data_IF_486254200617
#
_entry.id   IF_486254200617
#
_cell.length_a   1.000
_cell.length_b   1.000
_cell.length_c   1.000
_cell.angle_alpha   90.00
_cell.angle_beta   90.00
_cell.angle_gamma   90.00
#
_symmetry.space_group_name_H-M   'P 1'
#
loop_
_entity.id
_entity.type
_entity.pdbx_description
1 polymer ?
#
# COMPACT_ATOMS: atom_id res chain seq x y z
N UNK A 1 -16.98 2.91 4.45
CA UNK A 1 -17.09 4.23 3.56
C UNK A 1 -16.69 4.24 2.31
N UNK A 2 -18.11 4.19 1.58
CA UNK A 2 -17.47 3.78 0.21
C UNK A 2 -16.80 4.96 -0.87
N UNK A 3 -15.87 4.41 -1.59
CA UNK A 3 -15.13 5.28 -2.37
C UNK A 3 -15.47 5.16 -4.00
N UNK A 4 -16.40 6.29 -4.08
CA UNK A 4 -17.06 6.32 -5.47
C UNK A 4 -15.69 7.31 -6.30
N UNK A 5 -14.76 7.77 -5.97
CA UNK A 5 -13.18 8.07 -7.29
C UNK A 5 -13.19 6.71 -7.44
N UNK A 6 -13.03 5.83 -6.70
CA UNK A 6 -12.27 4.30 -7.09
C UNK A 6 -13.00 3.91 -7.99
N UNK A 7 -14.96 3.56 -7.33
CA UNK A 7 -15.52 2.46 -8.29
C UNK A 7 -15.59 3.26 -9.50
N UNK A 8 -15.76 5.09 -9.53
CA UNK A 8 -15.85 5.29 -10.62
C UNK A 8 -14.56 5.08 -11.79
N UNK A 9 -13.52 5.15 -11.26
CA UNK A 9 -12.42 4.32 -12.26
C UNK A 9 -12.34 3.16 -12.50
N UNK A 10 -12.57 2.30 -11.50
CA UNK A 10 -13.05 0.73 -12.09
C UNK A 10 -14.27 0.46 -13.32
N UNK A 11 -15.22 1.10 -12.89
CA UNK A 11 -16.47 1.03 -13.74
C UNK A 11 -15.72 1.28 -15.18
N UNK A 12 -15.07 2.99 -15.46
CA UNK A 12 -14.45 3.10 -16.37
C UNK A 12 -13.93 1.76 -17.14
N UNK A 13 -12.68 1.56 -16.78
CA UNK A 13 -11.94 0.39 -17.19
C UNK A 13 -12.52 -0.76 -17.69
N UNK A 14 -13.68 -0.87 -17.13
CA UNK A 14 -14.20 -2.18 -17.73
C UNK A 14 -15.43 -1.83 -18.57
N UNK A 15 -15.72 -0.77 -18.97
CA UNK A 15 -16.83 -0.20 -19.72
C UNK A 15 -16.04 -0.22 -21.10
N UNK A 16 -14.81 0.30 -20.84
CA UNK A 16 -13.52 0.53 -22.05
C UNK A 16 -13.19 -0.97 -22.22
N UNK A 17 -13.34 -1.82 -22.06
CA UNK A 17 -12.80 -3.41 -22.39
C UNK A 17 -11.50 -3.53 -21.33
N UNK A 18 -10.73 -2.91 -21.09
CA UNK A 18 -9.58 -3.15 -19.74
C UNK A 18 -9.82 -3.84 -19.00
N UNK A 19 -8.63 -4.42 -18.40
CA UNK A 19 -8.46 -5.60 -17.08
C UNK A 19 -8.39 -4.68 -16.05
N UNK A 20 -9.00 -5.27 -15.28
CA UNK A 20 -9.04 -5.05 -13.75
C UNK A 20 -8.46 -6.16 -12.92
N UNK A 21 -7.10 -5.93 -12.35
CA UNK A 21 -6.52 -6.70 -11.38
C UNK A 21 -6.90 -6.73 -9.71
N UNK A 22 -6.60 -7.82 -9.29
CA UNK A 22 -7.35 -7.41 -7.93
C UNK A 22 -6.03 -8.13 -7.11
N UNK A 23 -5.27 -7.61 -6.23
CA UNK A 23 -4.37 -8.52 -5.93
C UNK A 23 -4.58 -7.88 -3.86
N UNK A 24 -4.06 -9.32 -3.05
CA UNK A 24 -5.00 -9.55 -1.80
C UNK A 24 -3.39 -8.45 -0.98
N UNK A 25 -2.87 -9.42 0.04
CA UNK A 25 -2.51 -8.74 1.39
C UNK A 25 -1.03 -8.71 0.76
N UNK A 26 -0.16 -7.18 0.78
CA UNK A 26 0.97 -7.38 0.30
C UNK A 26 1.77 -7.31 1.00
N UNK A 27 1.81 -6.57 2.27
CA UNK A 27 2.35 -6.59 3.38
C UNK A 27 4.16 -6.27 3.55
N UNK A 28 4.42 -4.74 2.79
CA UNK A 28 5.99 -4.59 2.87
C UNK A 28 6.67 -5.84 1.74
N UNK A 29 6.23 -6.53 0.99
CA UNK A 29 6.77 -7.63 0.30
C UNK A 29 6.89 -6.84 -0.96
N UNK A 30 7.60 -5.11 -1.17
CA UNK A 30 7.71 -4.96 -2.24
C UNK A 30 8.49 -5.52 -3.66
N UNK A 31 9.70 -6.15 -3.50
CA UNK A 31 9.88 -7.01 -4.72
C UNK A 31 8.66 -7.98 -5.67
N UNK A 32 8.37 -8.79 -4.18
CA UNK A 32 7.16 -9.68 -4.98
C UNK A 32 6.30 -8.38 -5.99
N UNK A 33 6.00 -7.67 -5.06
CA UNK A 33 4.56 -7.07 -5.87
C UNK A 33 5.13 -6.50 -7.09
N UNK A 34 6.53 -6.00 -6.88
CA UNK A 34 6.90 -5.32 -8.53
C UNK A 34 6.83 -6.41 -9.40
N UNK A 35 7.43 -7.38 -8.95
CA UNK A 35 7.78 -8.58 -9.47
C UNK A 35 6.43 -8.93 -11.04
N UNK A 36 5.34 -8.84 -9.70
CA UNK A 36 3.84 -9.50 -10.12
C UNK A 36 3.36 -8.04 -11.10
N UNK A 37 3.72 -6.98 -10.76
CA UNK A 37 3.34 -5.50 -11.57
C UNK A 37 3.68 -6.17 -12.79
N UNK A 38 5.23 -6.52 -13.00
CA UNK A 38 5.85 -6.50 -14.21
C UNK A 38 5.22 -7.54 -15.47
N UNK A 39 5.05 -8.61 -14.43
CA UNK A 39 4.47 -10.02 -15.03
C UNK A 39 2.86 -9.82 -15.57
N UNK A 40 1.84 -8.96 -15.01
CA UNK A 40 0.41 -8.10 -15.22
C UNK A 40 0.65 -7.76 -16.76
N UNK A 41 1.75 -7.43 -17.19
CA UNK A 41 1.78 -6.46 -18.44
C UNK A 41 0.71 -5.59 -19.13
N UNK A 42 0.56 -4.76 -17.80
CA UNK A 42 -0.35 -3.81 -17.97
C UNK A 42 -0.26 -3.11 -19.28
N UNK A 43 -1.60 -2.98 -19.93
CA UNK A 43 -1.55 -2.02 -21.06
C UNK A 43 -2.64 -0.51 -20.46
N UNK A 44 -2.80 0.44 -21.56
CA UNK A 44 -3.23 1.33 -21.41
C UNK A 44 -4.54 1.21 -20.71
N UNK A 45 -4.89 1.89 -19.72
CA UNK A 45 -6.43 1.94 -19.35
C UNK A 45 -6.27 0.46 -18.24
N UNK A 46 -5.61 -0.57 -17.70
CA UNK A 46 -5.68 -1.32 -17.34
C UNK A 46 -5.47 -0.33 -15.45
N UNK A 47 -5.76 -1.58 -14.38
CA UNK A 47 -5.86 -0.93 -13.45
C UNK A 47 -5.28 -2.50 -12.24
N UNK A 48 -4.53 -2.23 -11.48
CA UNK A 48 -4.45 -3.09 -10.44
C UNK A 48 -5.55 -2.04 -8.69
N UNK A 49 -5.86 -3.43 -8.23
CA UNK A 49 -6.84 -2.60 -7.27
C UNK A 49 -5.78 -3.64 -5.85
N UNK A 50 -5.44 -2.91 -5.01
CA UNK A 50 -5.12 -3.34 -3.78
C UNK A 50 -6.23 -3.61 -2.43
N UNK A 51 -6.32 -4.31 -2.28
CA UNK A 51 -7.58 -4.91 -1.08
C UNK A 51 -6.82 -4.45 0.13
N UNK A 52 -5.90 -3.15 0.32
CA UNK A 52 -4.76 -2.82 1.97
C UNK A 52 -3.68 -3.83 1.51
N UNK A 53 -3.93 -3.47 3.39
CA UNK A 53 -2.94 -4.28 4.26
C UNK A 53 -1.64 -4.20 3.49
N UNK A 54 -1.54 -3.15 2.77
CA UNK A 54 0.38 -2.84 2.08
C UNK A 54 1.08 -2.78 2.69
N UNK A 55 1.18 -2.44 4.67
CA UNK A 55 2.38 -2.69 5.50
C UNK A 55 2.41 -3.84 6.18
N UNK A 56 3.52 -3.68 6.82
CA UNK A 56 3.72 -4.30 8.35
C UNK A 56 4.18 -5.78 8.02
N UNK A 57 5.01 -6.55 8.83
CA UNK A 57 5.65 -7.72 8.75
C UNK A 57 6.46 -7.75 7.50
N UNK A 58 6.07 -7.40 6.32
CA UNK A 58 7.93 -7.76 5.07
C UNK A 58 8.47 -6.13 5.33
N UNK A 59 9.61 -6.57 4.34
CA UNK A 59 10.96 -5.68 4.45
C UNK A 59 10.76 -4.74 4.16
N UNK A 60 9.77 -3.74 3.25
CA UNK A 60 9.81 -2.64 2.86
C UNK A 60 8.50 -1.68 2.26
N UNK A 61 7.80 -1.94 3.80
CA UNK A 61 6.46 -1.31 3.55
C UNK A 61 6.46 -0.14 3.00
N UNK A 62 7.52 1.26 2.87
CA UNK A 62 7.70 2.63 2.80
C UNK A 62 7.49 2.60 1.04
N UNK A 63 8.83 1.46 1.07
CA UNK A 63 8.62 0.69 -0.92
C UNK A 63 7.44 0.40 -1.55
N UNK A 64 6.61 0.01 -0.72
CA UNK A 64 5.49 -1.05 -1.40
C UNK A 64 4.48 0.63 -1.44
N UNK A 65 4.76 0.98 -0.52
CA UNK A 65 3.57 2.86 -0.41
C UNK A 65 3.68 3.70 -1.49
N UNK A 66 5.14 3.46 -1.07
CA UNK A 66 5.51 4.39 -2.87
C UNK A 66 5.16 4.35 -4.16
N UNK A 67 4.83 2.61 -4.35
CA UNK A 67 4.28 2.04 -5.79
C UNK A 67 3.08 2.69 -5.84
N UNK A 68 2.23 2.62 -4.56
CA UNK A 68 0.81 3.11 -4.60
C UNK A 68 0.82 4.45 -5.08
N UNK A 69 1.41 5.30 -4.20
CA UNK A 69 1.03 6.66 -4.34
C UNK A 69 1.98 7.03 -5.68
N UNK A 70 2.86 6.24 -6.57
CA UNK A 70 3.44 6.63 -7.61
C UNK A 70 3.27 6.55 -9.25
N UNK A 71 2.24 5.33 -8.97
CA UNK A 71 2.07 4.95 -10.21
C UNK A 71 0.19 4.80 -10.28
N UNK A 72 -0.14 5.44 -11.28
CA UNK A 72 -1.42 6.02 -11.12
C UNK A 72 -2.19 4.58 -11.57
N UNK A 73 -1.89 3.96 -12.13
CA UNK A 73 -2.80 2.65 -12.61
C UNK A 73 -3.21 1.66 -11.21
N UNK A 74 -2.17 1.67 -10.27
CA UNK A 74 -2.09 0.90 -8.93
C UNK A 74 -2.82 1.93 -8.11
N UNK A 75 -4.35 1.34 -7.65
CA UNK A 75 -4.73 1.82 -6.67
C UNK A 75 -5.11 1.01 -5.26
N UNK A 76 -5.58 1.58 -4.43
CA UNK A 76 -5.86 0.95 -3.07
C UNK A 76 -6.80 1.12 -2.04
N UNK A 77 -7.48 0.25 -1.42
CA UNK A 77 -8.69 0.42 -0.89
C UNK A 77 -7.71 0.50 0.58
N UNK A 78 -8.05 0.90 2.10
CA UNK A 78 -7.73 0.68 3.11
C UNK A 78 -7.87 -0.75 3.77
N UNK A 79 -6.78 -1.21 4.39
CA UNK A 79 -6.93 -2.63 4.84
C UNK A 79 -6.84 -2.30 6.30
N UNK A 80 -6.68 -3.64 7.11
CA UNK A 80 -7.08 -3.67 8.51
C UNK A 80 -5.55 -2.93 9.11
N UNK A 81 -4.14 -3.02 8.65
CA UNK A 81 -3.48 -3.17 8.84
C UNK A 81 -3.00 -0.99 8.86
N UNK A 82 -3.18 -0.83 7.64
CA UNK A 82 -3.16 0.49 7.19
C UNK A 82 -4.10 1.57 7.62
N UNK A 83 -5.00 1.21 8.59
CA UNK A 83 -6.37 1.86 9.47
C UNK A 83 -5.69 1.72 10.99
N UNK A 84 -4.75 0.42 11.36
CA UNK A 84 -3.87 0.57 12.49
C UNK A 84 -2.60 1.72 12.64
N UNK A 85 -2.04 1.92 11.34
CA UNK A 85 -1.75 3.21 11.46
C UNK A 85 -2.12 4.41 11.43
N UNK A 86 -3.14 4.68 10.94
CA UNK A 86 -3.91 5.92 10.54
C UNK A 86 -4.36 5.73 11.95
N UNK A 87 -4.86 5.37 12.62
CA UNK A 87 -4.98 4.98 14.31
C UNK A 87 -3.73 5.67 15.31
N UNK A 88 -3.08 5.00 14.65
CA UNK A 88 -1.73 5.03 15.89
C UNK A 88 -1.06 6.77 15.17
N UNK A 89 -1.64 7.29 14.52
CA UNK A 89 -1.09 8.78 14.55
C UNK A 89 -2.07 9.78 14.72
N UNK A 90 -3.10 8.73 15.07
CA UNK A 90 -4.36 10.21 15.63
C UNK A 90 -3.82 10.45 17.07
N UNK A 91 -4.22 11.36 17.56
CA UNK A 91 -3.75 12.23 18.84
C UNK A 91 -4.68 11.66 19.52
N UNK A 92 -5.81 11.10 19.45
CA UNK A 92 -7.17 10.61 20.24
C UNK A 92 -6.47 9.56 20.82
N UNK A 93 -6.76 8.23 19.53
CA UNK A 93 -6.14 6.70 20.09
C UNK A 93 -4.69 6.42 20.00
N UNK A 94 -4.35 7.43 19.52
CA UNK A 94 -2.75 7.09 19.38
C UNK A 94 -2.05 6.13 20.21
N UNK A 95 -1.85 6.14 21.37
CA UNK A 95 -1.01 5.37 22.17
C UNK A 95 -1.50 3.72 22.31
N UNK A 96 -2.70 3.85 22.41
CA UNK A 96 -3.24 2.47 22.92
C UNK A 96 -3.18 1.54 20.99
N UNK A 97 -3.54 2.08 19.90
CA UNK A 97 -3.24 1.73 18.78
C UNK A 97 -1.89 1.54 18.42
N UNK A 98 -0.70 2.43 18.66
CA UNK A 98 0.34 2.43 18.12
C UNK A 98 0.96 0.63 18.95
N UNK A 99 0.74 0.28 20.50
CA UNK A 99 1.01 -0.52 20.97
C UNK A 99 0.44 -2.34 20.17
N UNK A 100 -0.87 -1.75 19.87
CA UNK A 100 -1.41 -2.69 19.20
C UNK A 100 -0.44 -2.75 17.64
N UNK A 101 -0.99 -2.28 16.89
CA UNK A 101 -0.24 -1.58 15.75
C UNK A 101 1.57 -2.60 15.85
N UNK A 102 2.40 -2.09 16.64
CA UNK A 102 3.41 -2.54 17.15
C UNK A 102 3.44 -4.15 17.25
N UNK A 103 2.72 -4.71 18.20
CA UNK A 103 2.49 -6.03 18.10
C UNK A 103 2.20 -6.90 16.77
N UNK A 104 0.99 -6.44 15.99
CA UNK A 104 0.95 -6.97 14.89
C UNK A 104 1.96 -6.77 13.13
N UNK A 105 3.14 -6.51 13.54
CA UNK A 105 4.07 -6.32 12.63
C UNK A 105 4.42 -4.45 12.20
N UNK A 106 3.95 -3.99 12.97
CA UNK A 106 4.08 -2.34 12.85
C UNK A 106 5.65 -2.03 12.92
N UNK A 107 6.00 -2.48 13.85
CA UNK A 107 7.42 -2.60 13.85
C UNK A 107 8.36 -2.86 12.68
N UNK A 108 8.32 -3.46 11.65
CA UNK A 108 8.74 -3.90 10.37
C UNK A 108 8.28 -2.44 9.71
N UNK A 109 7.57 -1.93 9.73
CA UNK A 109 7.47 -0.51 8.89
C UNK A 109 8.36 0.45 9.55
N UNK A 110 8.10 0.18 10.92
CA UNK A 110 8.77 1.86 11.09
C UNK A 110 10.84 1.27 10.92
N UNK A 111 10.78 0.16 10.78
CA UNK A 111 12.25 -0.23 10.53
C UNK A 111 13.00 0.44 9.08
N UNK A 112 11.52 -0.13 8.21
CA UNK A 112 11.70 0.50 6.41
C UNK A 112 11.76 1.50 6.69
N UNK A 113 10.69 2.50 7.19
CA UNK A 113 11.08 4.00 7.22
C UNK A 113 12.60 4.61 7.96
N UNK A 114 13.05 4.15 9.01
CA UNK A 114 14.39 4.32 9.28
C UNK A 114 15.34 4.50 8.96
N UNK A 115 15.30 2.67 7.87
CA UNK A 115 16.31 2.66 6.84
C UNK A 115 16.09 3.43 5.21
N UNK A 116 15.22 3.96 5.28
CA UNK A 116 14.86 5.23 4.20
C UNK A 116 15.40 6.61 4.33
N UNK A 117 15.29 6.78 5.12
CA UNK A 117 15.69 8.31 5.92
C UNK A 117 17.45 8.26 6.30
N UNK A 118 17.95 7.02 6.79
CA UNK A 118 19.13 6.31 6.63
C UNK A 118 20.02 6.85 5.28
N UNK A 119 19.41 6.02 4.73
CA UNK A 119 19.88 6.32 3.22
C UNK A 119 19.80 7.41 2.51
N UNK A 120 19.22 8.38 2.85
CA UNK A 120 18.73 9.98 2.47
C UNK A 120 19.67 10.62 2.68
N UNK A 121 20.17 10.97 3.98
CA UNK A 121 20.94 11.09 4.43
C UNK A 121 22.75 11.31 4.43
N UNK A 122 23.10 9.62 3.87
CA UNK A 122 24.08 9.36 3.46
C UNK A 122 24.36 9.67 1.57
N UNK A 123 23.16 9.68 0.72
CA UNK A 123 23.22 10.60 -0.19
C UNK A 123 23.23 12.18 -0.45
N UNK A 124 23.09 12.87 0.92
CA UNK A 124 23.14 13.86 0.93
C UNK A 124 24.49 14.35 1.54
#
# INVERSE_FOLDING_TARGET
>A
MRDHGLESRVQGALDEGSSVWVVGDIHGYRETFESLLGSLCLSGGDLVVCLGDLIDRGPDSLGVMRIVRDREEVLSIRGNHDEMLRLSLSSRHGGRMMRSWLKYGGLDTLSSMSEQQERSLEVA
#
